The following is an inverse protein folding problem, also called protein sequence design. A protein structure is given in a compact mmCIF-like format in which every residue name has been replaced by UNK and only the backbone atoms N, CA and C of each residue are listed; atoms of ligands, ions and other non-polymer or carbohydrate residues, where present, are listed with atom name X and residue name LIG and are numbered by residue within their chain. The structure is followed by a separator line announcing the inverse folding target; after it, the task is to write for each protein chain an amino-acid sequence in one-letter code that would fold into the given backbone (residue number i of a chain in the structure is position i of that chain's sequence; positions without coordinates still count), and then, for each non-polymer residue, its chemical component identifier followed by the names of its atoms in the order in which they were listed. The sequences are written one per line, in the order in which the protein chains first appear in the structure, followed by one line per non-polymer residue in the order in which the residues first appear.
data_IF_849849582037
#
_entry.id   IF_849849582037
#
_cell.length_a   1.000
_cell.length_b   1.000
_cell.length_c   1.000
_cell.angle_alpha   90.00
_cell.angle_beta   90.00
_cell.angle_gamma   90.00
#
_symmetry.space_group_name_H-M   'P 1'
#
loop_
_entity.id
_entity.type
_entity.pdbx_description
1 polymer ?
#
# COMPACT_ATOMS: atom_id res chain seq x y z
N UNK A 1 8.08 -23.13 59.33
CA UNK A 1 7.83 -23.95 57.56
C UNK A 1 6.31 -23.78 57.46
N UNK A 2 5.44 -24.17 57.97
CA UNK A 2 3.89 -24.26 57.26
C UNK A 2 3.58 -22.56 57.21
N UNK A 3 4.04 -21.69 57.71
CA UNK A 3 3.68 -20.35 57.83
C UNK A 3 4.17 -19.79 56.59
N UNK A 4 5.61 -19.77 56.43
CA UNK A 4 6.12 -19.54 55.26
C UNK A 4 5.81 -20.31 53.74
N UNK A 5 5.66 -21.46 53.59
CA UNK A 5 5.21 -21.98 52.18
C UNK A 5 3.91 -21.62 52.27
N UNK A 6 2.77 -21.22 53.40
CA UNK A 6 1.58 -20.52 52.16
C UNK A 6 1.94 -19.03 52.38
N UNK A 7 2.66 -18.55 52.76
CA UNK A 7 3.06 -17.19 52.35
C UNK A 7 3.53 -17.47 51.18
N UNK A 8 4.39 -18.06 50.60
CA UNK A 8 5.18 -18.19 49.34
C UNK A 8 3.91 -18.59 48.30
N UNK A 9 3.07 -19.90 48.69
CA UNK A 9 1.64 -19.49 47.57
C UNK A 9 0.69 -18.16 47.57
N UNK A 10 0.73 -17.37 48.66
CA UNK A 10 -0.09 -16.42 48.46
C UNK A 10 0.24 -15.51 47.07
N UNK A 11 1.91 -15.54 47.43
CA UNK A 11 2.39 -14.42 46.56
C UNK A 11 2.65 -14.82 45.17
N UNK A 12 2.92 -16.40 44.98
CA UNK A 12 2.50 -17.34 43.65
C UNK A 12 1.28 -16.90 43.14
N UNK A 13 -0.17 -16.87 43.79
CA UNK A 13 -0.99 -16.55 43.56
C UNK A 13 -1.20 -15.35 43.19
N UNK A 14 -0.86 -13.89 43.85
CA UNK A 14 -1.08 -12.89 43.88
C UNK A 14 -0.23 -12.48 42.23
N UNK A 15 1.24 -13.14 42.12
CA UNK A 15 1.90 -12.55 40.69
C UNK A 15 1.07 -13.26 39.33
N UNK A 16 0.39 -14.29 39.74
CA UNK A 16 -0.38 -15.06 38.67
C UNK A 16 -1.92 -14.20 38.25
N UNK A 17 -2.73 -13.68 39.47
CA UNK A 17 -3.50 -12.82 39.02
C UNK A 17 -3.14 -11.64 38.39
N UNK A 18 -2.39 -10.81 39.17
CA UNK A 18 -1.50 -9.95 38.43
C UNK A 18 -1.51 -10.00 36.66
N UNK A 19 -0.43 -11.00 36.73
CA UNK A 19 0.31 -10.79 35.02
C UNK A 19 -0.84 -10.97 34.52
N UNK A 20 -2.31 -11.44 34.37
CA UNK A 20 -3.36 -12.22 33.47
C UNK A 20 -3.65 -10.56 32.98
N UNK A 21 -3.86 -9.29 34.36
CA UNK A 21 -4.51 -8.23 34.35
C UNK A 21 -3.34 -7.83 33.74
N UNK A 22 -1.97 -7.29 33.48
CA UNK A 22 -0.95 -6.94 32.97
C UNK A 22 -0.81 -7.14 31.49
N UNK A 23 -0.87 -8.87 31.03
CA UNK A 23 -1.10 -8.80 29.54
C UNK A 23 -2.12 -8.55 28.88
N UNK A 24 -3.43 -8.40 30.01
CA UNK A 24 -4.49 -7.87 29.21
C UNK A 24 -4.11 -6.17 28.74
N UNK A 25 -3.97 -5.64 29.68
CA UNK A 25 -3.14 -4.28 29.63
C UNK A 25 -2.72 -3.82 28.31
N UNK A 26 -1.46 -4.57 27.98
CA UNK A 26 -0.43 -4.58 27.45
C UNK A 26 -0.63 -4.58 25.98
N UNK A 27 -1.62 -5.99 25.99
CA UNK A 27 -2.40 -6.16 24.67
C UNK A 27 -2.97 -5.12 23.89
N UNK A 28 -4.31 -4.43 25.01
CA UNK A 28 -4.79 -3.38 24.65
C UNK A 28 -3.80 -2.04 24.19
N UNK A 29 -3.25 -1.84 24.72
CA UNK A 29 -1.80 -0.91 24.60
C UNK A 29 -0.86 -1.24 22.88
N UNK A 30 -0.71 -2.21 22.82
CA UNK A 30 -0.20 -3.09 21.53
C UNK A 30 -1.49 -2.77 20.63
N UNK A 31 -2.45 -3.10 21.14
CA UNK A 31 -3.53 -2.77 19.69
C UNK A 31 -4.01 -1.52 19.01
N UNK A 32 -3.98 -0.55 20.35
CA UNK A 32 -4.13 0.73 19.93
C UNK A 32 -2.87 1.21 19.07
N UNK A 33 -1.77 1.13 19.56
CA UNK A 33 -0.81 1.23 19.00
C UNK A 33 -0.65 0.97 17.08
N UNK A 34 -0.80 -0.53 16.72
CA UNK A 34 -0.81 -0.95 16.13
C UNK A 34 -2.20 -0.16 15.08
N UNK A 35 -3.13 0.04 15.51
CA UNK A 35 -4.40 1.17 14.86
C UNK A 35 -3.82 2.12 14.33
N UNK A 36 -2.94 2.90 15.37
CA UNK A 36 -2.73 3.86 15.18
C UNK A 36 -1.83 4.26 13.35
N UNK A 37 -0.96 3.10 13.83
CA UNK A 37 0.25 2.81 12.55
C UNK A 37 -0.30 2.99 11.58
N UNK A 38 -1.34 1.94 11.44
CA UNK A 38 -2.35 1.00 10.30
C UNK A 38 -2.76 2.39 9.60
N UNK A 39 -3.51 3.22 10.35
CA UNK A 39 -4.55 4.63 10.13
C UNK A 39 -3.12 5.11 9.45
N UNK A 40 -2.04 5.70 9.94
CA UNK A 40 -1.00 6.57 9.21
C UNK A 40 -0.59 5.86 7.49
N UNK A 41 -0.47 5.11 7.69
CA UNK A 41 0.16 3.50 6.52
C UNK A 41 -0.66 3.89 5.53
N UNK A 42 -1.91 3.51 5.91
CA UNK A 42 -3.20 3.73 4.66
C UNK A 42 -3.01 4.66 4.35
N UNK A 43 -3.03 6.43 5.23
CA UNK A 43 -3.08 7.23 4.58
C UNK A 43 -1.15 7.62 3.91
N UNK A 44 -0.76 7.36 4.34
CA UNK A 44 0.08 7.85 3.17
C UNK A 44 0.31 6.93 2.00
N UNK A 45 -0.15 6.07 1.82
CA UNK A 45 -0.49 5.10 0.66
C UNK A 45 -1.50 5.73 -0.44
N UNK A 46 -2.53 6.13 0.37
CA UNK A 46 -3.24 6.83 -0.39
C UNK A 46 -3.15 8.26 -0.81
N UNK A 47 -2.37 8.96 -0.16
CA UNK A 47 -1.36 9.87 -0.82
C UNK A 47 -0.81 9.56 -2.19
N UNK A 48 0.23 8.28 -2.33
CA UNK A 48 1.67 8.06 -2.77
C UNK A 48 0.41 7.51 -4.21
N UNK A 49 -0.36 6.80 -4.57
CA UNK A 49 -1.54 6.44 -5.20
C UNK A 49 -1.93 7.32 -5.62
N UNK A 50 -2.72 8.68 -4.94
CA UNK A 50 -3.11 9.89 -5.67
C UNK A 50 -1.80 10.51 -6.30
N UNK A 51 -0.63 10.88 -5.54
CA UNK A 51 0.41 11.51 -6.51
C UNK A 51 0.66 10.22 -8.00
N UNK A 52 0.92 9.32 -7.78
CA UNK A 52 0.89 8.29 -9.48
C UNK A 52 0.02 8.65 -10.24
N UNK A 53 -1.69 8.63 -9.58
CA UNK A 53 -2.60 9.07 -10.25
C UNK A 53 -2.87 10.44 -11.27
N UNK A 54 -2.04 11.06 -10.37
CA UNK A 54 -1.43 12.28 -11.00
C UNK A 54 -0.63 12.83 -11.89
N UNK A 55 0.48 11.66 -11.69
CA UNK A 55 1.80 12.02 -12.51
C UNK A 55 1.37 11.03 -13.67
N UNK A 56 0.97 10.39 -14.06
CA UNK A 56 0.18 9.10 -15.05
C UNK A 56 -1.16 9.96 -15.88
N UNK A 57 -1.61 11.26 -15.43
CA UNK A 57 -2.49 12.10 -15.76
C UNK A 57 -1.76 12.88 -16.61
N UNK A 58 -0.62 13.46 -15.89
CA UNK A 58 0.60 14.45 -16.54
C UNK A 58 1.21 14.16 -17.74
N UNK A 59 1.97 12.37 -17.87
CA UNK A 59 2.30 12.25 -18.82
C UNK A 59 1.53 11.79 -19.50
N UNK A 60 -0.19 11.44 -19.49
CA UNK A 60 -0.75 11.08 -21.36
C UNK A 60 -1.02 12.81 -21.48
N UNK A 61 -1.30 14.09 -20.86
CA UNK A 61 -0.94 15.24 -21.22
C UNK A 61 -0.23 15.75 -21.92
N UNK A 62 0.98 15.59 -21.60
CA UNK A 62 2.14 15.96 -22.31
C UNK A 62 2.71 15.05 -23.51
N UNK A 63 2.18 13.66 -23.30
CA UNK A 63 2.38 12.57 -24.54
C UNK A 63 1.46 13.69 -26.01
N UNK A 64 0.23 13.85 -25.27
CA UNK A 64 -0.86 14.27 -26.23
C UNK A 64 -0.46 15.58 -26.63
N UNK A 65 0.18 16.70 -25.67
CA UNK A 65 0.63 17.79 -26.10
C UNK A 65 2.08 17.69 -27.48
N UNK A 66 3.03 17.07 -27.02
CA UNK A 66 4.41 16.64 -28.08
C UNK A 66 4.00 15.57 -29.15
N UNK A 67 2.59 14.94 -29.13
CA UNK A 67 1.97 14.28 -30.74
C UNK A 67 1.52 15.40 -31.00
N UNK A 68 1.07 16.34 -30.63
CA UNK A 68 0.06 17.45 -31.36
C UNK A 68 1.33 18.60 -32.09
N UNK A 69 2.08 18.84 -31.33
CA UNK A 69 3.22 19.74 -31.51
C UNK A 69 4.25 19.08 -32.46
N UNK A 70 5.05 18.19 -32.46
CA UNK A 70 5.58 17.11 -33.08
C UNK A 70 5.09 16.66 -34.57
N UNK A 71 4.16 16.23 -34.90
CA UNK A 71 3.26 15.47 -36.02
C UNK A 71 2.01 16.51 -35.93
N UNK A 72 1.46 17.58 -36.06
CA UNK A 72 0.37 17.99 -35.63
C UNK A 72 -1.11 17.09 -35.86
N UNK A 73 -0.57 16.52 -35.43
CA UNK A 73 -1.59 15.43 -35.50
C UNK A 73 -2.29 14.84 -34.01
N UNK A 74 -3.82 14.94 -33.59
CA UNK A 74 -4.47 14.66 -32.59
C UNK A 74 -3.84 12.88 -31.97
N UNK A 75 -3.94 12.08 -31.13
CA UNK A 75 -3.84 10.78 -30.85
C UNK A 75 -4.89 9.69 -31.28
N UNK A 76 -4.43 8.89 -31.96
CA UNK A 76 -5.98 8.07 -33.06
C UNK A 76 -6.55 7.60 -31.96
N UNK A 77 -7.40 7.37 -31.29
CA UNK A 77 -8.01 6.26 -30.90
C UNK A 77 -8.21 5.23 -31.27
N UNK A 78 -7.82 3.73 -30.05
CA UNK A 78 -7.47 2.58 -30.55
C UNK A 78 -8.68 1.50 -31.54
N UNK A 79 -9.64 2.04 -31.87
CA UNK A 79 -10.47 1.90 -32.57
C UNK A 79 -9.94 2.10 -34.13
N UNK A 80 -9.22 2.98 -34.62
CA UNK A 80 -8.49 4.19 -35.23
C UNK A 80 -7.25 3.42 -35.65
N UNK A 81 -6.89 2.55 -35.03
CA UNK A 81 -5.17 2.57 -35.47
C UNK A 81 -5.29 1.28 -36.40
N UNK A 82 -4.94 1.07 -37.66
CA UNK A 82 -4.74 0.50 -38.77
C UNK A 82 -3.47 0.18 -38.71
N UNK A 83 -3.02 -1.36 -38.04
CA UNK A 83 -1.67 -1.55 -38.60
C UNK A 83 -1.66 -2.01 -39.77
N UNK A 84 -0.85 -1.57 -40.42
CA UNK A 84 -0.43 -1.96 -41.85
C UNK A 84 1.18 -2.87 -41.72
N UNK A 85 0.81 -4.47 -42.06
CA UNK A 85 1.93 -5.14 -41.49
C UNK A 85 2.85 -4.85 -43.46
N UNK A 86 3.53 -4.05 -43.19
CA UNK A 86 4.52 -3.60 -44.55
C UNK A 86 5.39 -5.17 -44.73
N UNK A 87 4.84 -6.33 -45.17
CA UNK A 87 5.56 -7.35 -45.82
C UNK A 87 6.49 -6.87 -46.75
N UNK A 88 7.37 -6.75 -47.09
CA UNK A 88 8.23 -5.97 -48.06
C UNK A 88 8.29 -6.73 -49.40
N UNK A 89 7.45 -5.97 -50.48
CA UNK A 89 8.09 -5.90 -51.46
C UNK A 89 9.15 -6.79 -51.86
N UNK A 90 9.29 -8.08 -52.34
CA UNK A 90 10.20 -8.73 -53.22
C UNK A 90 9.65 -9.08 -54.67
N UNK A 91 10.42 -8.30 -55.42
CA UNK A 91 9.79 -7.99 -56.99
C UNK A 91 9.97 -9.25 -57.05
N UNK A 92 9.11 -9.13 -58.57
CA UNK A 92 8.80 -10.41 -59.15
C UNK A 92 8.08 -9.81 -60.61
N UNK A 93 9.28 -9.41 -61.42
CA UNK A 93 9.61 -9.66 -62.74
C UNK A 93 7.44 -9.37 -63.63
#
# INVERSE_FOLDING_TARGET
MKISVNLFMILLLSISAFSVVYLKYQNRFINIQLEKQEKSYTMKLNQHKRLLDTKANYEKKLSQKSYKELLNMDIPKKNQIIYLNLTTSNGGI
#
